data_IF_178803818614
#
_entry.id   IF_178803818614
#
_cell.length_a   1.000
_cell.length_b   1.000
_cell.length_c   1.000
_cell.angle_alpha   90.00
_cell.angle_beta   90.00
_cell.angle_gamma   90.00
#
_symmetry.space_group_name_H-M   'P 1'
#
loop_
_entity.id
_entity.type
_entity.pdbx_description
1 polymer ?
#
# COMPACT_ATOMS: atom_id res chain seq x y z
N UNK A 1 -22.15 2.79 27.59
CA UNK A 1 -23.36 2.10 26.45
C UNK A 1 -22.72 0.71 25.88
N UNK A 2 -23.24 -0.20 26.08
CA UNK A 2 -22.59 -1.19 25.40
C UNK A 2 -23.86 -1.58 23.74
N UNK A 3 -23.19 -0.40 23.08
CA UNK A 3 -24.27 -0.34 21.71
C UNK A 3 -23.20 -0.40 20.64
N UNK A 4 -21.80 0.11 20.49
CA UNK A 4 -20.91 0.38 19.58
C UNK A 4 -19.55 -0.46 19.81
N UNK A 5 -18.87 -0.14 20.78
CA UNK A 5 -17.52 -0.53 20.74
C UNK A 5 -17.62 -2.07 20.95
N UNK A 6 -17.64 -2.41 21.97
CA UNK A 6 -18.79 -3.85 22.74
C UNK A 6 -19.17 -4.74 21.78
N UNK A 7 -20.07 -4.11 21.21
CA UNK A 7 -21.10 -5.12 20.07
C UNK A 7 -19.41 -5.24 18.74
N UNK A 8 -19.14 -4.41 18.75
CA UNK A 8 -18.00 -4.38 17.42
C UNK A 8 -16.55 -5.71 18.09
N UNK A 9 -16.25 -5.24 19.35
CA UNK A 9 -15.47 -6.93 19.41
C UNK A 9 -15.75 -7.87 19.53
N UNK A 10 -17.57 -8.24 20.49
CA UNK A 10 -18.15 -9.14 20.30
C UNK A 10 -18.62 -10.24 18.84
N UNK A 11 -18.51 -9.16 18.19
CA UNK A 11 -18.89 -9.57 16.91
C UNK A 11 -17.60 -9.93 16.17
N UNK A 12 -16.00 -9.59 16.16
CA UNK A 12 -15.12 -9.85 15.96
C UNK A 12 -14.64 -11.35 16.53
N UNK A 13 -15.07 -11.31 17.77
CA UNK A 13 -14.63 -12.42 18.31
C UNK A 13 -15.84 -13.75 18.18
N UNK A 14 -17.10 -13.25 17.74
CA UNK A 14 -17.82 -14.51 17.11
C UNK A 14 -17.09 -15.10 15.89
N UNK A 15 -16.53 -14.14 14.48
CA UNK A 15 -15.96 -14.30 13.25
C UNK A 15 -15.11 -15.26 13.67
N UNK A 16 -14.18 -14.71 14.62
CA UNK A 16 -13.04 -15.38 14.76
C UNK A 16 -12.97 -17.30 15.23
N UNK A 17 -14.20 -17.26 16.23
CA UNK A 17 -13.83 -18.44 16.85
C UNK A 17 -14.90 -18.93 16.45
N UNK A 18 -16.04 -18.40 15.44
CA UNK A 18 -16.96 -19.73 15.34
C UNK A 18 -16.78 -19.63 13.59
N UNK A 19 -16.03 -18.88 12.69
CA UNK A 19 -15.72 -18.88 11.71
C UNK A 19 -16.81 -18.11 10.73
N UNK A 20 -17.64 -17.25 11.37
CA UNK A 20 -18.86 -16.44 10.75
C UNK A 20 -18.32 -15.13 10.21
N UNK A 21 -19.36 -15.24 8.79
CA UNK A 21 -19.28 -13.76 8.29
C UNK A 21 -19.25 -12.64 9.03
N UNK A 22 -18.85 -11.38 8.67
CA UNK A 22 -19.25 -10.48 9.28
C UNK A 22 -20.70 -10.05 9.31
N UNK A 23 -21.96 -10.49 8.45
CA UNK A 23 -22.89 -10.59 8.80
C UNK A 23 -23.83 -10.92 9.52
N UNK A 24 -23.24 -12.31 9.57
CA UNK A 24 -23.91 -13.33 10.33
C UNK A 24 -23.45 -13.10 12.28
N UNK A 25 -22.10 -12.88 11.98
CA UNK A 25 -22.13 -12.31 13.56
C UNK A 25 -22.41 -10.90 13.54
N UNK A 26 -22.64 -10.31 13.33
CA UNK A 26 -23.23 -9.20 13.59
C UNK A 26 -25.07 -9.13 13.81
N UNK A 27 -25.96 -10.10 13.17
CA UNK A 27 -26.92 -10.89 12.78
C UNK A 27 -26.82 -11.42 14.49
N UNK A 28 -26.30 -12.33 14.74
CA UNK A 28 -26.06 -12.98 16.39
C UNK A 28 -26.35 -11.80 17.34
N UNK A 29 -25.29 -11.00 16.96
CA UNK A 29 -25.41 -9.88 18.52
C UNK A 29 -26.95 -9.25 18.50
N UNK A 30 -27.07 -8.45 17.36
CA UNK A 30 -28.89 -8.22 17.18
C UNK A 30 -29.47 -8.83 17.79
N UNK A 31 -29.35 -10.32 17.15
CA UNK A 31 -30.68 -11.08 18.56
C UNK A 31 -30.35 -11.46 19.85
N UNK A 32 -29.19 -11.18 20.23
CA UNK A 32 -28.99 -11.02 21.67
C UNK A 32 -28.94 -9.44 22.46
N UNK A 33 -28.87 -8.62 21.44
CA UNK A 33 -28.95 -7.21 21.79
C UNK A 33 -29.36 -6.58 21.03
N UNK A 34 -31.02 -6.67 20.71
CA UNK A 34 -31.44 -5.51 20.21
C UNK A 34 -31.56 -4.15 19.55
N UNK A 35 -30.60 -3.34 20.77
CA UNK A 35 -30.50 -1.90 21.00
C UNK A 35 -28.60 -1.90 20.54
N UNK A 36 -28.15 -2.97 20.58
CA UNK A 36 -26.83 -2.99 19.50
C UNK A 36 -26.44 -2.13 17.97
N UNK A 37 -25.80 -0.72 18.03
CA UNK A 37 -25.77 -0.26 16.78
C UNK A 37 -24.49 -0.14 16.15
N UNK A 38 -23.74 -0.33 15.90
CA UNK A 38 -22.57 -0.08 15.30
C UNK A 38 -21.80 0.61 14.59
N UNK A 39 -21.15 1.62 14.74
CA UNK A 39 -20.71 2.79 13.56
C UNK A 39 -20.01 2.35 12.40
N UNK A 40 -20.27 3.12 11.64
CA UNK A 40 -19.91 3.04 9.98
C UNK A 40 -18.32 2.24 9.53
N UNK A 41 -17.62 2.82 10.53
CA UNK A 41 -16.23 2.97 10.89
C UNK A 41 -16.00 1.17 11.41
N UNK A 42 -16.61 0.94 12.36
CA UNK A 42 -16.45 -0.21 13.11
C UNK A 42 -16.99 -1.15 11.91
N UNK A 43 -18.08 -1.14 11.02
CA UNK A 43 -18.59 -2.20 10.07
C UNK A 43 -17.77 -2.00 9.01
N UNK A 44 -16.74 -1.30 8.50
CA UNK A 44 -15.94 -0.95 7.84
C UNK A 44 -14.57 -2.05 8.54
N UNK A 45 -14.33 -1.93 9.10
CA UNK A 45 -13.31 -2.37 9.74
C UNK A 45 -13.18 -3.82 9.93
N UNK A 46 -14.58 -4.77 10.65
CA UNK A 46 -14.93 -5.66 10.46
C UNK A 46 -14.81 -6.98 8.76
N UNK A 47 -15.88 -5.78 8.13
CA UNK A 47 -15.43 -6.26 6.85
C UNK A 47 -13.67 -6.65 6.34
N UNK A 48 -13.27 -5.71 6.77
CA UNK A 48 -11.69 -5.71 6.32
C UNK A 48 -11.10 -7.00 7.08
N UNK A 49 -11.40 -7.07 8.27
CA UNK A 49 -10.99 -8.14 9.38
C UNK A 49 -11.51 -9.45 8.67
N UNK A 50 -12.66 -9.69 8.40
CA UNK A 50 -12.93 -10.56 7.35
C UNK A 50 -12.27 -11.16 6.05
N UNK A 51 -12.01 -10.36 5.61
CA UNK A 51 -11.18 -10.41 4.32
C UNK A 51 -9.79 -10.50 4.41
N UNK A 52 -9.15 -10.24 5.38
CA UNK A 52 -7.88 -10.66 6.15
C UNK A 52 -8.05 -12.00 6.93
N UNK A 53 -9.00 -12.46 6.98
CA UNK A 53 -9.40 -13.97 7.07
C UNK A 53 -9.59 -13.93 9.09
N UNK A 54 -10.17 -12.92 9.31
CA UNK A 54 -10.03 -13.11 10.68
C UNK A 54 -9.10 -13.00 11.84
N UNK A 55 -7.79 -12.07 10.80
CA UNK A 55 -6.31 -12.08 11.47
C UNK A 55 -5.92 -10.41 11.11
N UNK A 56 -5.00 -9.89 11.79
CA UNK A 56 -4.57 -8.30 11.57
C UNK A 56 -2.88 -8.86 11.32
N UNK A 57 -2.68 -9.35 10.10
CA UNK A 57 -1.52 -9.20 9.82
C UNK A 57 -1.11 -7.85 9.21
N UNK A 58 -0.17 -7.27 9.81
CA UNK A 58 0.60 -6.14 10.03
C UNK A 58 1.67 -6.10 8.59
N UNK A 59 1.75 -7.07 7.72
CA UNK A 59 2.37 -6.75 6.60
C UNK A 59 1.26 -7.28 5.11
N UNK A 60 0.09 -6.92 5.47
CA UNK A 60 -0.65 -7.29 4.37
C UNK A 60 -0.93 -6.12 3.57
N UNK A 61 -0.94 -6.21 2.73
CA UNK A 61 -1.35 -4.46 1.93
C UNK A 61 -2.41 -4.15 1.67
N UNK A 62 -3.49 -4.87 2.27
CA UNK A 62 -5.16 -4.48 2.48
C UNK A 62 -4.74 -3.89 3.81
N UNK A 63 -4.15 -4.23 5.17
CA UNK A 63 -3.78 -3.56 6.55
C UNK A 63 -3.22 -2.22 5.70
N UNK A 64 -1.49 -2.15 5.64
CA UNK A 64 -0.97 -1.34 4.74
C UNK A 64 -2.29 0.03 3.86
N UNK A 65 -2.90 -0.49 2.94
CA UNK A 65 -3.80 0.41 2.59
C UNK A 65 -4.48 1.18 3.30
N UNK A 66 -5.30 0.23 4.45
CA UNK A 66 -6.14 0.80 5.50
C UNK A 66 -5.83 1.67 6.24
N UNK A 67 -4.69 1.61 6.89
CA UNK A 67 -3.69 2.61 7.84
C UNK A 67 -3.51 3.69 7.11
N UNK A 68 -3.25 4.19 5.91
CA UNK A 68 -2.63 5.10 5.27
C UNK A 68 -3.72 5.41 5.12
N UNK A 69 -4.65 5.11 4.74
CA UNK A 69 -5.79 5.74 4.41
C UNK A 69 -6.87 6.43 5.83
N UNK A 70 -6.86 6.13 6.92
CA UNK A 70 -6.59 6.22 8.36
C UNK A 70 -5.89 7.46 8.71
N UNK A 71 -4.94 7.34 8.47
CA UNK A 71 -4.03 9.13 8.49
C UNK A 71 -3.85 10.24 7.19
N UNK A 72 -5.08 9.70 6.47
CA UNK A 72 -4.91 11.26 5.44
C UNK A 72 -6.50 11.13 5.57
N UNK A 73 -7.37 10.85 6.92
CA UNK A 73 -8.37 11.72 7.06
C UNK A 73 -8.10 11.77 9.15
N UNK A 74 -7.25 11.36 9.59
CA UNK A 74 -7.08 11.62 11.01
C UNK A 74 -6.04 12.92 11.27
N UNK A 75 -5.33 12.90 10.27
CA UNK A 75 -3.89 13.86 10.47
C UNK A 75 -4.02 15.08 9.35
N UNK A 76 -4.96 16.17 9.47
CA UNK A 76 -5.14 17.52 8.67
C UNK A 76 -4.05 18.46 8.49
N UNK A 77 -2.43 17.98 9.42
CA UNK A 77 -1.92 18.90 9.45
C UNK A 77 -0.44 17.90 8.88
N UNK A 78 -0.51 17.03 8.69
CA UNK A 78 0.58 16.11 9.06
C UNK A 78 2.38 16.18 9.36
N UNK A 79 2.11 17.06 10.88
CA UNK A 79 3.50 17.90 11.37
C UNK A 79 4.10 16.49 12.13
N UNK A 80 3.30 15.37 12.53
CA UNK A 80 4.04 14.56 13.28
C UNK A 80 2.96 13.08 12.23
N UNK A 81 4.01 12.39 12.26
CA UNK A 81 3.72 10.87 11.41
C UNK A 81 3.94 9.77 12.02
N UNK A 82 3.21 8.65 12.88
CA UNK A 82 3.66 7.70 13.50
C UNK A 82 4.29 7.01 12.45
N UNK A 83 6.11 6.57 13.63
CA UNK A 83 7.30 5.91 12.69
C UNK A 83 6.22 4.45 12.27
N UNK A 84 4.90 3.57 12.64
CA UNK A 84 4.82 2.69 12.38
C UNK A 84 3.86 2.50 10.99
N UNK A 85 3.74 3.59 10.37
CA UNK A 85 3.48 3.87 8.65
C UNK A 85 4.52 3.88 8.02
N UNK A 86 5.80 3.80 8.44
CA UNK A 86 6.68 3.62 7.57
C UNK A 86 7.21 2.85 7.45
N UNK A 87 7.89 1.92 5.92
CA UNK A 87 8.59 0.53 5.78
C UNK A 87 10.17 1.47 6.32
N UNK A 88 10.47 0.59 6.71
CA UNK A 88 12.38 0.40 6.92
C UNK A 88 12.94 0.71 6.03
N UNK A 89 13.83 1.71 6.05
CA UNK A 89 15.03 2.16 4.89
C UNK A 89 15.70 0.98 4.53
N UNK A 90 15.73 0.42 3.57
CA UNK A 90 16.28 -1.07 3.16
C UNK A 90 18.05 -1.02 3.89
N UNK A 91 18.22 0.27 3.76
CA UNK A 91 20.14 0.43 4.10
C UNK A 91 20.19 0.72 5.13
N UNK A 92 19.29 1.03 6.59
CA UNK A 92 19.22 1.02 7.83
C UNK A 92 18.74 -0.58 8.38
N UNK A 93 18.65 -1.57 7.53
CA UNK A 93 18.49 -2.80 7.96
C UNK A 93 19.09 -3.84 7.57
N UNK A 94 20.34 -4.81 7.79
CA UNK A 94 21.06 -5.28 6.88
C UNK A 94 20.39 -6.85 6.83
N UNK A 95 19.07 -7.31 7.53
CA UNK A 95 18.15 -8.50 7.53
C UNK A 95 16.98 -7.97 6.83
N UNK A 96 17.66 -8.47 5.53
CA UNK A 96 16.56 -9.25 4.25
C UNK A 96 16.57 -10.48 4.24
N UNK A 97 15.39 -11.41 3.81
CA UNK A 97 15.28 -12.35 3.45
C UNK A 97 15.94 -12.63 2.11
N UNK A 98 16.48 -13.37 2.33
CA UNK A 98 17.65 -14.14 0.81
C UNK A 98 16.45 -14.22 -0.37
N UNK A 99 15.12 -14.05 -0.85
CA UNK A 99 14.68 -13.81 -1.32
C UNK A 99 13.86 -12.44 -1.95
N UNK A 100 13.84 -11.38 -0.88
CA UNK A 100 13.82 -10.55 -1.11
C UNK A 100 13.96 -9.34 -2.30
N UNK A 101 12.98 -9.28 -3.06
CA UNK A 101 13.67 -7.96 -4.19
C UNK A 101 13.20 -6.61 -3.78
N UNK A 102 14.40 -6.27 -3.85
CA UNK A 102 15.10 -4.85 -3.60
C UNK A 102 15.04 -3.82 -5.06
N UNK A 103 14.27 -2.93 -5.08
CA UNK A 103 14.23 -1.64 -5.88
C UNK A 103 15.46 -0.19 -5.66
N UNK A 104 16.06 -0.37 -7.03
CA UNK A 104 17.47 0.14 -5.95
C UNK A 104 16.91 2.23 -7.25
N UNK A 105 17.45 2.66 -6.66
CA UNK A 105 18.02 3.83 -7.82
C UNK A 105 18.69 3.83 -8.74
N UNK A 106 18.02 4.15 -10.15
CA UNK A 106 19.14 3.45 -11.37
C UNK A 106 20.21 4.71 -11.54
N UNK A 107 20.12 5.80 -10.93
CA UNK A 107 21.56 6.38 -11.06
C UNK A 107 22.38 6.50 -9.99
N UNK A 108 22.22 6.02 -8.59
CA UNK A 108 23.70 5.55 -8.02
C UNK A 108 23.20 4.85 -7.05
N UNK A 109 22.77 3.62 -7.14
CA UNK A 109 22.36 2.31 -6.92
C UNK A 109 21.81 1.96 -5.74
N UNK A 110 21.59 3.20 -4.59
CA UNK A 110 21.07 3.20 -3.41
C UNK A 110 19.70 2.32 -2.98
N UNK A 111 19.60 1.34 -2.84
CA UNK A 111 18.04 0.57 -2.04
C UNK A 111 17.22 1.80 -1.45
N UNK A 112 15.97 1.53 -2.16
CA UNK A 112 15.01 2.83 -1.75
C UNK A 112 13.73 2.04 -0.86
N UNK A 113 13.19 0.93 -1.75
CA UNK A 113 12.08 0.51 -1.16
C UNK A 113 12.50 -1.19 -1.29
N UNK A 114 11.68 -2.41 -0.74
CA UNK A 114 11.34 -3.63 -1.01
C UNK A 114 10.12 -4.40 -1.75
N UNK A 115 10.05 -5.30 -2.42
CA UNK A 115 8.93 -5.71 -2.79
C UNK A 115 7.47 -6.02 -1.76
N UNK A 116 7.85 -6.09 -0.56
CA UNK A 116 6.74 -6.05 0.45
C UNK A 116 6.33 -4.34 0.60
N UNK A 117 6.49 -3.59 0.14
CA UNK A 117 5.90 -1.78 0.32
C UNK A 117 5.71 -1.70 -0.55
N UNK A 118 5.30 -2.56 -2.19
CA UNK A 118 4.32 -2.15 -2.95
C UNK A 118 2.97 -2.59 -2.89
N UNK A 119 2.18 -1.51 -2.84
CA UNK A 119 0.58 -1.58 -3.03
C UNK A 119 -0.28 -1.71 -4.39
N UNK A 120 -0.15 -2.96 -4.72
CA UNK A 120 -0.59 -3.36 -6.14
C UNK A 120 -2.43 -2.73 -6.10
N UNK A 121 -2.13 -2.06 -6.99
CA UNK A 121 -4.00 -1.53 -7.75
C UNK A 121 -4.54 -2.42 -8.49
N UNK A 122 -5.85 -3.01 -8.12
CA UNK A 122 -6.21 -3.61 -9.82
C UNK A 122 -6.47 -2.30 -11.14
N UNK A 123 -5.97 -2.82 -12.21
CA UNK A 123 -5.94 -2.14 -13.06
C UNK A 123 -7.61 -1.20 -13.85
N UNK A 124 -7.45 -0.27 -13.59
CA UNK A 124 -8.47 0.53 -14.41
C UNK A 124 -8.78 0.20 -15.78
N UNK A 125 -9.97 0.40 -16.27
CA UNK A 125 -10.44 0.44 -17.48
C UNK A 125 -9.31 1.29 -18.69
N UNK A 126 -8.37 1.82 -18.73
CA UNK A 126 -7.61 1.98 -19.37
C UNK A 126 -7.74 3.55 -19.33
N UNK A 127 -6.91 4.51 -20.69
CA UNK A 127 -7.04 5.36 -21.13
C UNK A 127 -8.38 5.97 -21.74
N UNK A 128 -9.30 4.69 -21.73
CA UNK A 128 -10.43 4.30 -22.84
C UNK A 128 -12.05 5.13 -21.69
N UNK A 129 -11.34 4.93 -20.48
CA UNK A 129 -12.90 5.89 -19.80
C UNK A 129 -12.48 7.57 -20.28
N UNK A 130 -11.90 7.78 -20.43
CA UNK A 130 -11.73 9.71 -21.23
C UNK A 130 -11.38 9.57 -22.41
N UNK A 131 -11.50 9.02 -23.47
CA UNK A 131 -11.36 9.76 -24.37
C UNK A 131 -12.08 10.67 -25.58
N UNK A 132 -12.68 11.48 -24.71
CA UNK A 132 -13.51 12.76 -24.80
C UNK A 132 -11.96 13.93 -25.60
N UNK A 133 -11.25 13.63 -25.36
CA UNK A 133 -10.03 14.97 -25.45
C UNK A 133 -8.94 14.55 -26.33
N UNK A 134 -8.75 13.83 -27.48
CA UNK A 134 -7.45 13.86 -28.30
C UNK A 134 -8.21 13.06 -29.98
N UNK A 135 -9.01 14.18 -30.29
CA UNK A 135 -9.01 13.74 -31.41
C UNK A 135 -7.81 15.03 -32.42
N UNK A 136 -6.95 13.74 -32.56
CA UNK A 136 -6.13 13.93 -33.51
C UNK A 136 -4.94 12.66 -33.95
N UNK A 137 -5.48 12.58 -35.00
CA UNK A 137 -4.86 11.24 -36.05
C UNK A 137 -3.69 10.29 -35.69
N UNK A 138 -4.15 9.19 -36.39
CA UNK A 138 -3.70 8.10 -36.35
C UNK A 138 -2.87 7.30 -35.32
N UNK A 139 -3.75 6.27 -34.51
CA UNK A 139 -3.13 4.91 -34.62
C UNK A 139 -4.12 3.75 -34.53
N UNK A 140 -4.51 3.36 -35.37
CA UNK A 140 -4.91 1.97 -35.77
C UNK A 140 -3.87 0.75 -35.14
N UNK A 141 -5.11 -0.34 -34.33
CA UNK A 141 -4.69 -1.23 -34.50
C UNK A 141 -3.25 -2.29 -34.00
N UNK A 142 -3.05 -2.53 -32.93
CA UNK A 142 -2.68 -3.60 -32.15
C UNK A 142 -3.16 -3.60 -30.78
N UNK A 143 -4.14 -5.27 -30.36
CA UNK A 143 -3.22 -6.14 -30.20
C UNK A 143 -3.39 -6.13 -28.73
N UNK A 144 -4.27 -7.23 -28.03
CA UNK A 144 -4.03 -7.23 -26.54
C UNK A 144 -2.77 -7.56 -25.79
N UNK A 145 -2.39 -6.70 -25.02
CA UNK A 145 -1.18 -6.93 -24.22
C UNK A 145 -1.97 -6.48 -22.95
N UNK A 146 -1.52 -7.10 -21.55
CA UNK A 146 -2.35 -6.40 -20.38
C UNK A 146 -0.61 -5.40 -20.53
N UNK A 147 -1.33 -4.00 -20.46
CA UNK A 147 -0.63 -2.39 -20.89
C UNK A 147 -0.37 -2.70 -18.86
N UNK A 148 0.77 -3.14 -18.32
CA UNK A 148 1.19 -3.10 -17.10
C UNK A 148 1.50 -1.70 -16.92
N UNK A 149 1.40 -1.04 -15.44
CA UNK A 149 1.35 0.34 -15.35
C UNK A 149 2.64 0.18 -14.72
N UNK A 150 3.00 2.03 -15.45
CA UNK A 150 4.38 2.40 -15.80
C UNK A 150 5.02 2.49 -13.94
N UNK A 151 4.21 2.30 -13.00
CA UNK A 151 4.97 3.15 -11.93
C UNK A 151 4.19 1.87 -10.97
N UNK A 152 5.59 2.04 -9.29
CA UNK A 152 5.02 1.30 -8.62
C UNK A 152 4.72 2.09 -7.58
N UNK A 153 2.88 1.77 -6.89
CA UNK A 153 2.78 2.30 -5.32
C UNK A 153 2.85 1.33 -4.45
N UNK A 154 4.05 2.62 -3.20
CA UNK A 154 4.46 2.14 -2.23
C UNK A 154 3.86 2.11 -0.81
N UNK A 155 3.63 1.55 -0.28
CA UNK A 155 3.73 2.07 1.54
C UNK A 155 4.82 3.55 1.36
N UNK A 156 4.81 4.21 2.29
CA UNK A 156 6.35 5.44 2.13
C UNK A 156 7.24 4.35 3.11
N UNK A 157 7.91 5.42 2.82
CA UNK A 157 9.63 4.42 3.38
C UNK A 157 9.93 5.63 4.06
N UNK A 158 10.85 5.28 5.29
CA UNK A 158 11.57 5.90 6.38
C UNK A 158 12.28 7.14 5.35
N UNK A 159 12.85 6.80 4.10
CA UNK A 159 13.68 8.14 4.00
C UNK A 159 13.07 9.11 3.35
N UNK A 160 11.68 8.85 2.93
CA UNK A 160 10.57 9.39 2.46
C UNK A 160 10.25 10.75 3.39
N UNK A 161 9.97 10.19 4.83
CA UNK A 161 9.38 10.81 6.11
C UNK A 161 9.85 12.74 5.26
N UNK A 162 11.27 12.98 5.82
CA UNK A 162 11.36 14.55 5.74
C UNK A 162 10.55 15.37 4.48
N UNK A 163 10.42 14.64 3.42
CA UNK A 163 9.76 15.48 2.09
C UNK A 163 8.19 15.13 2.43
N UNK A 164 7.17 14.55 3.11
CA UNK A 164 6.11 14.29 3.44
C UNK A 164 5.43 15.42 4.56
N UNK A 165 6.33 15.66 5.76
CA UNK A 165 5.83 16.42 6.67
C UNK A 165 5.31 17.99 6.83
N UNK A 166 4.14 18.13 7.12
CA UNK A 166 3.70 19.36 6.64
C UNK A 166 3.12 19.94 5.16
N UNK A 167 3.22 18.47 4.31
CA UNK A 167 2.59 19.04 3.05
C UNK A 167 1.69 17.77 2.33
N UNK A 168 0.61 18.11 1.62
CA UNK A 168 -0.25 17.02 1.03
C UNK A 168 0.43 16.69 -0.45
N UNK A 169 0.79 16.95 -1.16
CA UNK A 169 1.58 16.42 -2.50
C UNK A 169 2.91 17.13 -2.94
N UNK A 170 3.93 16.08 -3.25
CA UNK A 170 4.98 16.93 -3.45
C UNK A 170 5.90 15.76 -4.45
N UNK A 171 7.45 16.09 -4.65
CA UNK A 171 8.57 15.19 -5.47
C UNK A 171 8.77 14.20 -4.27
N UNK A 172 9.22 12.91 -4.95
CA UNK A 172 10.07 12.15 -4.31
C UNK A 172 11.15 11.77 -5.23
N UNK A 173 12.76 12.71 -3.82
CA UNK A 173 13.71 12.30 -4.61
C UNK A 173 15.04 11.66 -3.51
N UNK A 174 15.76 11.14 -5.10
CA UNK A 174 16.93 10.03 -4.38
C UNK A 174 17.51 10.51 -2.93
N UNK A 175 17.70 10.29 -2.16
CA UNK A 175 18.10 10.49 -0.38
C UNK A 175 19.62 10.48 -0.67
N UNK A 176 20.10 9.95 -1.72
CA UNK A 176 21.60 9.78 -2.48
C UNK A 176 22.11 10.76 -3.00
N UNK A 177 21.46 10.66 -4.26
CA UNK A 177 21.64 11.52 -5.86
C UNK A 177 20.62 12.50 -6.17
N UNK A 178 19.87 13.00 -5.40
CA UNK A 178 18.57 14.04 -5.65
C UNK A 178 17.85 13.83 -6.89
N UNK A 179 18.19 12.70 -7.32
CA UNK A 179 17.50 12.42 -8.59
C UNK A 179 16.38 12.29 -8.65
N UNK A 180 14.84 12.69 -9.54
CA UNK A 180 13.57 12.36 -9.35
C UNK A 180 13.43 11.01 -9.51
N UNK A 181 12.74 10.55 -8.15
CA UNK A 181 12.30 9.40 -8.58
C UNK A 181 10.47 8.57 -9.07
N UNK A 182 9.75 10.44 -8.75
CA UNK A 182 8.53 10.43 -8.72
C UNK A 182 7.59 11.55 -7.89
N UNK A 183 6.69 10.87 -7.58
CA UNK A 183 5.78 12.03 -6.85
C UNK A 183 4.86 11.26 -5.66
N UNK A 184 4.63 12.01 -4.60
CA UNK A 184 3.44 11.53 -3.59
C UNK A 184 2.03 12.50 -3.38
N UNK A 185 0.82 12.02 -3.40
CA UNK A 185 -0.11 12.80 -3.00
C UNK A 185 -1.32 12.21 -1.99
N UNK A 186 -1.54 12.94 -0.82
CA UNK A 186 -2.08 12.16 0.31
C UNK A 186 -3.62 11.69 -0.43
N UNK A 187 -4.31 12.89 -1.02
CA UNK A 187 -5.26 13.08 -1.82
C UNK A 187 -5.33 12.01 -3.28
N UNK A 188 -4.42 11.35 -3.40
CA UNK A 188 -4.16 10.53 -4.09
C UNK A 188 -3.60 11.03 -5.52
N UNK A 189 -3.36 10.12 -6.52
CA UNK A 189 -3.42 10.23 -8.02
C UNK A 189 -3.47 9.28 -8.69
N UNK A 190 -3.59 9.60 -10.32
CA UNK A 190 -3.72 8.75 -11.47
C UNK A 190 -2.72 8.15 -11.86
N UNK A 191 -3.29 6.68 -11.91
CA UNK A 191 -2.50 6.16 -12.22
C UNK A 191 -2.47 6.04 -13.79
N UNK A 192 -1.57 5.34 -14.64
CA UNK A 192 -1.41 5.29 -15.79
C UNK A 192 -2.25 4.24 -16.17
N UNK A 193 -2.80 3.36 -15.66
CA UNK A 193 -3.75 2.50 -16.14
C UNK A 193 -5.19 3.24 -16.00
N UNK A 194 -5.65 4.46 -15.60
CA UNK A 194 -6.81 5.01 -15.50
C UNK A 194 -7.27 5.11 -14.00
N UNK A 195 -6.62 3.83 -12.97
CA UNK A 195 -7.20 4.16 -12.17
C UNK A 195 -6.51 4.84 -10.77
N UNK A 196 -7.94 5.93 -9.59
CA UNK A 196 -7.39 6.29 -8.99
C UNK A 196 -6.95 5.70 -7.40
N UNK A 197 -5.74 5.95 -7.06
CA UNK A 197 -4.96 5.57 -6.26
C UNK A 197 -4.68 6.35 -4.75
N UNK A 198 -5.24 5.70 -3.68
CA UNK A 198 -5.42 6.95 -2.46
C UNK A 198 -4.91 6.28 -1.02
N UNK A 199 -4.10 6.74 -0.38
CA UNK A 199 -3.18 7.61 -0.85
C UNK A 199 -2.31 7.18 -1.81
N UNK A 200 -1.28 7.87 -2.69
CA UNK A 200 -0.86 7.93 -3.69
C UNK A 200 0.93 8.34 -3.12
N UNK A 201 1.79 7.34 -3.38
CA UNK A 201 3.43 7.45 -3.21
C UNK A 201 3.62 6.20 -4.32
N UNK A 202 4.22 7.47 -5.77
CA UNK A 202 4.33 6.89 -6.73
C UNK A 202 5.84 7.09 -7.41
N UNK A 203 6.77 5.56 -7.90
CA UNK A 203 8.03 5.73 -7.94
C UNK A 203 7.93 5.32 -9.59
N UNK A 204 8.43 5.85 -10.63
CA UNK A 204 8.27 5.68 -12.12
C UNK A 204 9.38 4.19 -12.12
N UNK A 205 8.50 2.95 -13.13
CA UNK A 205 9.39 2.13 -12.92
C UNK A 205 11.27 2.27 -14.02
N UNK A 206 11.01 3.28 -14.71
CA UNK A 206 12.37 3.72 -15.64
C UNK A 206 13.09 4.86 -14.55
N UNK A 207 12.94 4.90 -13.27
CA UNK A 207 13.96 5.99 -12.34
C UNK A 207 14.52 4.74 -11.26
N UNK A 208 13.72 3.14 -11.24
CA UNK A 208 14.82 1.95 -10.50
C UNK A 208 14.84 0.72 -11.29
N UNK A 209 16.04 0.39 -10.41
CA UNK A 209 16.19 -1.37 -11.13
C UNK A 209 15.54 -1.98 -9.95
N UNK A 210 15.01 -3.08 -10.22
CA UNK A 210 15.26 -4.42 -9.58
C UNK A 210 16.43 -5.32 -9.30
N UNK A 211 16.50 -5.94 -7.98
CA UNK A 211 17.61 -6.65 -7.89
C UNK A 211 17.27 -7.49 -6.53
N UNK A 212 17.47 -8.74 -7.21
CA UNK A 212 17.19 -10.29 -6.24
C UNK A 212 18.95 -9.91 -5.83
N UNK A 213 18.45 -10.29 -3.97
CA UNK A 213 19.62 -11.14 -3.39
C UNK A 213 19.71 -12.28 -3.82
N UNK A 214 20.99 -12.83 -4.20
CA UNK A 214 20.86 -14.27 -4.74
C UNK A 214 21.95 -14.34 -3.04
N UNK A 215 21.40 -15.76 -2.85
CA UNK A 215 22.02 -16.56 -1.10
C UNK A 215 23.68 -16.44 -1.51
N UNK A 216 24.52 -16.23 -0.85
CA UNK A 216 25.74 -16.37 -0.88
C UNK A 216 26.39 -17.73 -0.96
N UNK A 217 25.64 -18.55 -2.20
CA UNK A 217 26.45 -19.75 -1.84
C UNK A 217 27.92 -20.10 -1.64
N UNK A 218 28.05 -20.80 -0.15
CA UNK A 218 29.57 -20.64 0.44
C UNK A 218 31.20 -21.20 -0.54
N UNK A 219 31.67 -20.43 -1.15
CA UNK A 219 32.46 -20.70 -1.73
C UNK A 219 33.82 -20.89 -1.01
N UNK A 220 33.72 -22.05 -0.61
CA UNK A 220 34.50 -23.36 -0.28
C UNK A 220 36.03 -22.96 -0.90
N UNK A 221 36.74 -21.70 -0.38
CA UNK A 221 38.12 -21.15 -0.85
C UNK A 221 38.85 -22.48 -1.13
N UNK A 222 38.68 -23.13 -2.13
CA UNK A 222 39.71 -24.18 -2.13
C UNK A 222 41.16 -23.92 -2.38
N UNK A 223 42.10 -23.91 -1.16
CA UNK A 223 43.68 -23.57 -1.17
C UNK A 223 44.06 -24.64 -1.81
N UNK A 224 44.84 -24.57 -3.21
CA UNK A 224 46.17 -25.73 -3.10
C UNK A 224 47.01 -25.20 -2.61
#
# INVERSE_FOLDING_TARGET
>A
AGVSRSVAVVTAYLMKTEGLSWEEAYAAVRAAKPDAEMNPGFQAQLKLYEAMGCTVDVSSPLYKQYRLQVLTECYSELQDLPQEVFAADPTSTCQTPDTEILYRCRKCRRALFRSSSILSHTEGSGPTAFAHKRITGSAQLRGGGRETCTSYFTEPVQWMEPALLGVLEGQLLCPKCASKLGSFSWRGERCSCGRWVTPAFQIHKSRVDEARTLPLGNIQAAKT
#
